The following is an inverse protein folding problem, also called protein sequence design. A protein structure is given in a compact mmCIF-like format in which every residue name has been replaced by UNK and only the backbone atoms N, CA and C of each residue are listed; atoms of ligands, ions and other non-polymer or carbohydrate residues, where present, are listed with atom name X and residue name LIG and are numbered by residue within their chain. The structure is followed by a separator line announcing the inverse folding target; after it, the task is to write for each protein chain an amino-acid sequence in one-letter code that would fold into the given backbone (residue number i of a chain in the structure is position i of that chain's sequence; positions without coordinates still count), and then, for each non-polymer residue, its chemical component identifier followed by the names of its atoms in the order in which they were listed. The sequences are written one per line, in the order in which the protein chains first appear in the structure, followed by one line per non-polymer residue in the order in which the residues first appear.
data_IF_712963277508
#
_entry.id   IF_712963277508
#
_cell.length_a   1.000
_cell.length_b   1.000
_cell.length_c   1.000
_cell.angle_alpha   90.00
_cell.angle_beta   90.00
_cell.angle_gamma   90.00
#
_symmetry.space_group_name_H-M   'P 1'
#
loop_
_entity.id
_entity.type
_entity.pdbx_description
1 polymer ?
#
# COMPACT_ATOMS: atom_id res chain seq x y z
N UNK A 1 4.48 2.35 10.62
CA UNK A 1 5.62 2.14 10.80
C UNK A 1 5.50 2.73 12.63
N UNK A 2 5.18 3.76 12.63
CA UNK A 2 4.97 3.94 14.33
C UNK A 2 3.66 3.00 15.01
N UNK A 3 2.67 2.80 14.68
CA UNK A 3 1.21 1.85 15.06
C UNK A 3 2.10 0.54 14.70
N UNK A 4 3.18 -0.01 14.24
CA UNK A 4 3.58 -1.23 14.04
C UNK A 4 4.29 -1.46 15.28
N UNK A 5 5.36 -0.57 15.85
CA UNK A 5 5.86 -0.26 16.87
C UNK A 5 5.08 -0.65 18.23
N UNK A 6 3.86 -0.75 18.41
CA UNK A 6 2.97 -1.00 19.30
C UNK A 6 2.26 -2.64 18.99
N UNK A 7 2.17 -2.92 17.72
CA UNK A 7 1.48 -4.13 17.96
C UNK A 7 2.35 -4.92 18.83
N UNK A 8 4.25 -4.62 17.98
CA UNK A 8 5.25 -5.47 18.73
C UNK A 8 5.67 -5.55 19.97
N UNK A 9 5.26 -3.98 20.03
CA UNK A 9 5.83 -4.10 21.78
C UNK A 9 4.54 -5.01 22.43
N UNK A 10 3.63 -4.94 22.49
CA UNK A 10 2.50 -5.74 22.52
C UNK A 10 2.61 -7.10 22.82
N UNK A 11 3.12 -7.31 21.21
CA UNK A 11 3.68 -8.86 20.85
C UNK A 11 4.29 -9.41 22.47
N UNK A 12 5.39 -8.53 22.13
CA UNK A 12 6.43 -8.99 22.95
C UNK A 12 6.16 -9.03 24.35
N UNK A 13 5.53 -8.00 25.09
CA UNK A 13 4.93 -8.21 26.20
C UNK A 13 4.38 -9.29 27.28
N UNK A 14 3.46 -9.50 25.87
CA UNK A 14 2.36 -10.82 25.93
C UNK A 14 3.16 -12.30 26.08
N UNK A 15 4.67 -12.38 25.00
CA UNK A 15 5.79 -13.31 24.83
C UNK A 15 6.54 -13.30 26.56
N UNK A 16 7.08 -12.00 27.13
CA UNK A 16 8.16 -12.37 27.93
C UNK A 16 7.60 -11.23 29.53
N UNK A 17 6.27 -11.66 29.99
CA UNK A 17 5.47 -11.12 30.90
C UNK A 17 6.46 -10.59 32.07
N UNK A 18 7.22 -11.48 32.47
CA UNK A 18 8.75 -11.00 33.39
C UNK A 18 9.39 -10.17 33.19
N UNK A 19 9.50 -9.48 31.83
CA UNK A 19 10.21 -8.25 31.69
C UNK A 19 9.54 -7.03 31.97
N UNK A 20 9.68 -6.54 33.16
CA UNK A 20 9.26 -4.77 33.42
C UNK A 20 10.03 -3.76 32.90
N UNK A 21 10.28 -3.74 31.61
CA UNK A 21 10.64 -2.35 31.25
C UNK A 21 10.05 -0.85 31.93
N UNK A 22 10.79 -0.63 32.29
CA UNK A 22 10.46 1.14 33.19
C UNK A 22 10.76 2.05 32.30
N UNK A 23 9.40 2.06 30.83
CA UNK A 23 9.79 2.58 29.75
C UNK A 23 9.11 4.09 30.10
N UNK A 24 8.75 4.87 31.08
CA UNK A 24 7.64 5.79 31.27
C UNK A 24 8.31 7.34 30.37
N UNK A 25 9.96 7.57 30.07
CA UNK A 25 9.79 8.77 29.96
C UNK A 25 9.86 8.62 28.24
N UNK A 26 10.17 7.39 27.62
CA UNK A 26 10.03 7.36 26.34
C UNK A 26 8.72 7.10 25.64
N UNK A 27 7.43 6.40 26.70
CA UNK A 27 5.89 5.89 26.39
C UNK A 27 5.40 7.31 26.07
N UNK A 28 5.78 8.46 27.03
CA UNK A 28 4.81 9.58 27.17
C UNK A 28 4.91 10.15 25.60
N UNK A 29 6.16 10.27 24.91
CA UNK A 29 6.63 10.70 23.83
C UNK A 29 6.04 9.55 22.26
N UNK A 30 6.04 8.94 22.49
CA UNK A 30 5.60 7.96 21.88
C UNK A 30 4.03 8.09 21.38
N UNK A 31 3.32 7.56 23.07
CA UNK A 31 1.76 7.90 22.71
C UNK A 31 1.83 8.99 22.35
N UNK A 32 1.81 10.37 22.57
CA UNK A 32 1.44 11.53 22.04
C UNK A 32 1.75 11.49 20.62
N UNK A 33 2.99 10.81 19.86
CA UNK A 33 3.01 10.93 18.58
C UNK A 33 2.05 9.80 17.50
N UNK A 34 1.79 8.72 18.61
CA UNK A 34 0.92 7.76 18.04
C UNK A 34 -0.74 7.82 18.19
N UNK A 35 -1.02 8.94 18.34
CA UNK A 35 -2.45 9.30 18.97
C UNK A 35 -2.60 10.87 17.47
N UNK A 36 -1.85 11.53 17.69
CA UNK A 36 -1.40 12.17 16.31
C UNK A 36 -1.87 11.96 15.21
N UNK A 37 -1.26 10.57 15.01
CA UNK A 37 -0.84 9.55 13.80
C UNK A 37 -2.57 9.03 13.51
N UNK A 38 -2.89 8.77 14.61
CA UNK A 38 -4.36 7.94 14.64
C UNK A 38 -5.62 9.15 13.93
N UNK A 39 -5.53 10.63 14.40
CA UNK A 39 -6.04 11.26 14.22
C UNK A 39 -5.59 11.59 12.53
N UNK A 40 -4.67 12.24 12.39
CA UNK A 40 -4.23 12.29 10.71
C UNK A 40 -5.01 10.55 9.90
N UNK A 41 -4.58 9.68 10.86
CA UNK A 41 -4.77 9.01 9.81
C UNK A 41 -6.37 8.42 9.21
N UNK A 42 -7.22 8.51 10.83
CA UNK A 42 -8.83 8.47 10.41
C UNK A 42 -8.80 9.47 9.46
N UNK A 43 -8.40 10.96 9.70
CA UNK A 43 -9.20 12.01 8.90
C UNK A 43 -8.99 12.01 7.25
N UNK A 44 -7.43 11.23 6.92
CA UNK A 44 -7.15 10.98 5.51
C UNK A 44 -8.13 9.99 4.99
N UNK A 45 -8.21 8.65 5.65
CA UNK A 45 -9.01 7.54 5.28
C UNK A 45 -10.50 7.93 5.22
N UNK A 46 -10.81 8.71 5.86
CA UNK A 46 -12.74 9.45 5.83
C UNK A 46 -12.44 10.22 4.26
N UNK A 47 -11.44 11.08 4.50
CA UNK A 47 -11.63 11.75 2.78
C UNK A 47 -11.16 10.49 2.13
N UNK A 48 -10.41 9.73 1.80
CA UNK A 48 -10.01 9.07 1.16
C UNK A 48 -11.55 8.04 0.82
N UNK A 49 -12.46 8.37 1.74
CA UNK A 49 -13.56 7.49 1.39
C UNK A 49 -14.50 8.00 0.75
N UNK A 50 -14.45 9.54 0.88
CA UNK A 50 -15.08 10.20 1.11
C UNK A 50 -15.04 10.68 -0.73
N UNK A 51 -13.91 10.72 -1.05
CA UNK A 51 -13.77 10.65 -2.65
C UNK A 51 -14.12 9.52 -3.60
N UNK A 52 -13.68 8.55 -3.10
CA UNK A 52 -14.17 7.10 -3.50
C UNK A 52 -15.87 7.43 -4.04
N UNK A 53 -16.54 7.55 -2.95
CA UNK A 53 -17.64 7.01 -2.47
C UNK A 53 -18.85 7.92 -2.98
N UNK A 54 -17.98 9.43 -3.20
CA UNK A 54 -19.37 10.76 -3.49
C UNK A 54 -18.70 11.37 -4.49
N UNK A 55 -17.33 11.92 -4.51
CA UNK A 55 -16.28 12.48 -5.89
C UNK A 55 -16.21 11.52 -6.78
N UNK A 56 -16.01 10.70 -6.83
CA UNK A 56 -15.37 9.78 -7.80
C UNK A 56 -14.66 10.25 -9.22
N UNK A 57 -13.53 10.74 -9.09
CA UNK A 57 -12.78 11.11 -9.95
C UNK A 57 -11.96 9.76 -10.73
N UNK A 58 -12.51 10.53 -12.06
CA UNK A 58 -12.31 9.71 -13.40
C UNK A 58 -10.57 8.86 -13.24
N UNK A 59 -9.41 9.82 -12.52
CA UNK A 59 -8.15 8.78 -12.77
C UNK A 59 -7.94 7.95 -11.89
N UNK A 60 -9.19 7.83 -10.90
CA UNK A 60 -8.96 6.86 -9.98
C UNK A 60 -9.79 5.60 -10.25
N UNK A 61 -9.32 4.21 -10.42
CA UNK A 61 -9.51 2.99 -9.96
C UNK A 61 -10.32 2.68 -9.31
N UNK A 62 -11.75 2.70 -8.88
CA UNK A 62 -12.82 2.60 -8.43
C UNK A 62 -13.15 1.09 -8.15
N UNK A 63 -12.18 0.24 -7.16
CA UNK A 63 -12.64 -0.84 -6.92
C UNK A 63 -13.01 -1.18 -5.54
N UNK A 64 -13.69 -2.33 -5.40
CA UNK A 64 -14.40 -2.71 -4.09
C UNK A 64 -13.09 -2.98 -3.34
N UNK A 65 -12.36 -3.75 -3.42
CA UNK A 65 -10.84 -3.89 -2.75
C UNK A 65 -10.10 -2.54 -2.14
N UNK A 66 -10.32 -1.78 -3.31
CA UNK A 66 -9.93 -0.58 -2.31
C UNK A 66 -10.77 0.44 -1.04
N UNK A 67 -11.79 0.20 -1.19
CA UNK A 67 -13.14 0.39 -0.23
C UNK A 67 -12.82 -0.25 1.39
N UNK A 68 -12.83 -1.83 0.83
CA UNK A 68 -12.47 -2.81 2.19
C UNK A 68 -10.84 -2.32 2.94
N UNK A 69 -10.52 -1.92 1.82
CA UNK A 69 -8.69 -1.63 2.73
C UNK A 69 -8.90 -0.37 3.50
N UNK A 70 -9.91 0.69 3.25
CA UNK A 70 -9.37 2.12 3.24
C UNK A 70 -10.57 1.53 4.54
N UNK A 71 -11.83 0.71 4.96
CA UNK A 71 -12.68 0.28 6.02
C UNK A 71 -11.78 -0.30 6.67
N UNK A 72 -10.54 -1.46 6.51
CA UNK A 72 -10.08 -1.93 7.71
C UNK A 72 -8.88 -1.05 7.99
N UNK A 73 -8.26 0.20 7.38
CA UNK A 73 -7.84 0.92 8.02
C UNK A 73 -8.59 1.86 9.65
N UNK A 74 -9.63 2.27 9.00
CA UNK A 74 -10.55 3.37 9.79
C UNK A 74 -10.91 1.84 11.03
N UNK A 75 -11.56 0.94 10.81
CA UNK A 75 -11.56 0.17 12.12
C UNK A 75 -10.78 -0.24 13.10
N UNK A 76 -9.17 -0.46 12.09
CA UNK A 76 -7.82 -0.63 12.92
C UNK A 76 -7.55 0.82 14.03
N UNK A 77 -7.70 2.11 13.18
CA UNK A 77 -7.87 3.19 14.12
C UNK A 77 -9.07 3.50 14.81
N UNK A 78 -9.75 2.89 14.62
CA UNK A 78 -11.48 2.90 15.82
C UNK A 78 -10.79 2.38 17.38
N UNK A 79 -10.81 1.36 16.68
CA UNK A 79 -10.20 0.07 17.93
C UNK A 79 -9.30 0.24 18.62
N UNK A 80 -8.22 0.88 17.81
CA UNK A 80 -7.03 1.35 19.05
C UNK A 80 -7.59 2.75 19.83
N UNK A 81 -8.16 3.88 19.01
CA UNK A 81 -8.41 4.72 20.31
C UNK A 81 -9.89 4.01 21.40
N UNK A 82 -10.71 3.13 20.89
CA UNK A 82 -11.52 2.65 22.22
C UNK A 82 -10.46 1.89 23.03
N UNK A 83 -9.43 1.45 22.33
CA UNK A 83 -9.41 0.46 23.45
C UNK A 83 -8.41 1.20 24.75
N UNK A 84 -7.79 1.75 23.71
CA UNK A 84 -6.88 3.35 24.90
C UNK A 84 -7.86 3.93 25.80
N UNK A 85 -9.40 4.05 25.35
CA UNK A 85 -10.25 5.06 26.04
C UNK A 85 -10.80 3.98 26.99
N UNK A 86 -11.09 2.89 26.78
CA UNK A 86 -11.69 1.62 27.77
C UNK A 86 -10.69 1.42 28.83
N UNK A 87 -8.93 1.30 28.73
CA UNK A 87 -7.84 1.25 29.08
C UNK A 87 -8.32 2.70 30.26
N UNK A 88 -8.23 3.63 29.94
CA UNK A 88 -8.25 5.29 30.58
C UNK A 88 -9.34 4.92 32.00
N UNK A 89 -10.50 4.53 31.27
CA UNK A 89 -12.22 4.53 31.98
C UNK A 89 -12.26 3.64 33.09
N UNK A 90 -11.51 2.52 32.83
CA UNK A 90 -10.70 1.73 33.65
C UNK A 90 -9.84 1.98 34.89
N UNK A 91 -8.86 3.01 34.79
CA UNK A 91 -7.58 3.16 35.06
C UNK A 91 -7.55 4.81 35.51
N UNK A 92 -8.66 5.22 36.10
CA UNK A 92 -8.84 6.94 36.17
C UNK A 92 -8.15 8.23 36.73
N UNK A 93 -7.25 6.61 37.40
CA UNK A 93 -6.26 7.85 38.92
C UNK A 93 -4.63 7.52 37.73
N UNK A 94 -4.50 6.42 37.20
CA UNK A 94 -3.39 6.70 36.16
C UNK A 94 -3.54 7.66 34.67
N UNK A 95 -2.63 8.68 34.83
CA UNK A 95 -2.58 9.17 33.90
C UNK A 95 -1.08 9.00 33.06
N UNK A 96 -1.32 8.20 32.02
CA UNK A 96 -0.49 8.04 30.95
C UNK A 96 -0.53 9.51 29.64
N UNK A 97 0.23 10.73 30.18
CA UNK A 97 0.64 12.05 29.50
C UNK A 97 0.14 11.91 27.80
N UNK A 98 0.70 10.67 27.55
CA UNK A 98 0.05 10.69 25.67
C UNK A 98 -0.86 10.29 25.58
N UNK A 99 -1.79 9.44 26.14
CA UNK A 99 -2.97 9.52 25.34
C UNK A 99 -4.47 10.11 25.34
N UNK A 100 -4.36 11.61 24.42
CA UNK A 100 -4.75 12.30 24.27
C UNK A 100 -6.29 12.07 23.47
N UNK A 101 -6.63 10.78 22.96
CA UNK A 101 -7.47 10.53 22.33
C UNK A 101 -8.62 9.66 22.98
N UNK A 102 -7.77 8.73 23.45
CA UNK A 102 -8.34 7.86 24.70
C UNK A 102 -8.84 8.79 25.87
N UNK A 103 -8.32 9.82 26.27
CA UNK A 103 -8.26 10.45 27.36
C UNK A 103 -10.23 11.20 27.53
N UNK A 104 -9.96 11.65 26.20
CA UNK A 104 -11.22 12.28 25.77
C UNK A 104 -12.41 11.63 25.56
N UNK A 105 -12.45 10.64 25.21
CA UNK A 105 -13.44 9.08 25.27
C UNK A 105 -13.98 8.59 26.53
N UNK A 106 -12.87 8.75 27.35
CA UNK A 106 -13.17 7.74 28.18
C UNK A 106 -14.17 8.12 29.43
N UNK A 107 -14.01 9.20 29.79
CA UNK A 107 -15.24 10.30 30.61
C UNK A 107 -17.00 9.93 29.66
N UNK A 108 -17.11 9.77 28.57
CA UNK A 108 -18.40 8.89 27.57
C UNK A 108 -18.39 7.29 28.07
N UNK A 109 -17.15 6.75 28.15
CA UNK A 109 -17.35 5.40 28.25
C UNK A 109 -17.43 4.81 29.67
N UNK A 110 -17.32 5.65 30.46
CA UNK A 110 -17.72 5.66 31.94
C UNK A 110 -19.36 6.04 32.04
N UNK A 111 -19.98 6.80 31.99
CA UNK A 111 -21.32 6.84 31.53
C UNK A 111 -21.99 5.39 30.96
N UNK A 112 -21.64 4.31 30.44
CA UNK A 112 -21.97 3.39 29.85
C UNK A 112 -22.36 2.22 31.22
N UNK A 113 -21.61 2.62 32.66
CA UNK A 113 -21.20 1.66 33.39
C UNK A 113 -19.86 0.91 33.29
N UNK A 114 -19.69 0.28 34.40
CA UNK A 114 -18.28 -0.80 34.48
C UNK A 114 -18.12 -2.15 33.75
N UNK A 115 -19.11 -2.57 33.45
CA UNK A 115 -19.18 -3.81 33.21
C UNK A 115 -19.32 -3.69 31.34
N UNK A 116 -20.02 -2.56 30.57
CA UNK A 116 -20.04 -1.77 29.42
C UNK A 116 -18.24 -1.32 28.97
N UNK A 117 -17.75 -0.72 29.64
CA UNK A 117 -16.20 -0.63 29.41
C UNK A 117 -15.66 -1.91 29.58
N UNK A 118 -15.87 -2.43 30.25
CA UNK A 118 -14.73 -4.23 30.12
C UNK A 118 -15.01 -5.07 29.02
N UNK A 119 -16.28 -4.75 28.35
CA UNK A 119 -16.56 -5.67 26.89
C UNK A 119 -16.33 -4.75 25.80
N UNK A 120 -16.11 -3.13 25.93
CA UNK A 120 -15.98 -1.90 24.85
C UNK A 120 -14.60 -2.53 24.66
N UNK A 121 -13.68 -2.50 25.92
CA UNK A 121 -12.73 -2.46 25.90
C UNK A 121 -11.64 -4.05 25.27
N UNK A 122 -12.28 -5.07 25.27
CA UNK A 122 -12.23 -6.28 25.09
C UNK A 122 -12.65 -6.75 23.68
N UNK A 123 -13.84 -6.07 23.06
CA UNK A 123 -14.21 -5.93 21.80
C UNK A 123 -13.09 -5.36 20.84
N UNK A 124 -12.88 -3.81 21.54
CA UNK A 124 -11.54 -3.25 20.49
C UNK A 124 -10.23 -3.41 20.65
N UNK A 125 -10.22 -4.53 21.75
CA UNK A 125 -8.79 -5.41 21.38
C UNK A 125 -8.79 -6.04 20.37
N UNK A 126 -9.95 -7.38 20.21
CA UNK A 126 -9.99 -8.35 19.63
C UNK A 126 -10.30 -7.75 18.37
N UNK A 127 -11.39 -6.98 18.00
CA UNK A 127 -11.58 -6.13 16.75
C UNK A 127 -10.14 -5.57 15.93
N UNK A 128 -9.25 -4.99 16.44
CA UNK A 128 -8.03 -4.80 16.42
C UNK A 128 -6.95 -5.88 15.62
N UNK A 129 -7.12 -6.63 16.31
CA UNK A 129 -5.98 -8.13 16.33
C UNK A 129 -6.44 -8.67 15.31
N UNK A 130 -7.88 -8.55 15.21
CA UNK A 130 -8.22 -9.49 14.17
C UNK A 130 -8.18 -8.44 12.22
N UNK A 131 -8.38 -7.67 12.51
CA UNK A 131 -8.58 -6.42 11.30
C UNK A 131 -6.89 -6.17 11.02
N UNK A 132 -5.89 -6.04 11.78
CA UNK A 132 -4.32 -6.02 11.58
C UNK A 132 -4.09 -7.33 10.72
N UNK A 133 -4.70 -8.63 11.71
CA UNK A 133 -4.14 -9.63 10.98
C UNK A 133 -4.64 -10.07 9.44
N UNK A 134 -6.15 -9.22 9.52
CA UNK A 134 -6.58 -9.75 7.97
C UNK A 134 -5.99 -8.47 6.95
N UNK A 135 -5.58 -7.49 7.66
CA UNK A 135 -5.04 -6.20 6.42
C UNK A 135 -3.67 -7.45 6.15
N UNK A 136 -3.05 -7.78 6.96
CA UNK A 136 -1.60 -8.32 6.77
C UNK A 136 -1.25 -9.56 5.65
N UNK A 137 -2.56 -10.16 5.94
CA UNK A 137 -3.37 -11.36 5.02
C UNK A 137 -3.51 -11.09 4.07
N UNK A 138 -4.25 -9.49 3.13
CA UNK A 138 -5.03 -8.94 2.35
C UNK A 138 -3.76 -8.37 1.78
N UNK A 139 -2.43 -7.83 2.46
CA UNK A 139 -1.68 -6.56 1.75
C UNK A 139 -0.61 -7.22 0.56
N UNK A 140 -0.35 -8.65 1.08
CA UNK A 140 0.63 -9.54 -0.40
C UNK A 140 -0.29 -10.01 -1.58
N UNK A 141 -1.65 -10.02 -1.57
CA UNK A 141 -2.55 -10.62 -2.63
C UNK A 141 -2.91 -9.18 -3.36
N UNK A 142 -2.80 -8.55 -2.93
CA UNK A 142 -3.85 -7.29 -3.58
C UNK A 142 -2.95 -5.99 -4.19
N UNK A 143 -3.71 -5.02 -4.69
CA UNK A 143 -2.63 -4.11 -5.31
C UNK A 143 -1.76 -3.26 -4.41
N UNK A 144 -2.66 -3.60 -3.06
CA UNK A 144 -1.70 -2.63 -2.09
C UNK A 144 -0.51 -2.91 -1.73
N UNK A 145 0.21 -4.00 -2.28
CA UNK A 145 1.72 -4.68 -2.23
C UNK A 145 2.34 -3.37 -2.50
N UNK A 146 2.53 -2.63 -3.41
CA UNK A 146 3.18 -1.37 -3.54
C UNK A 146 3.41 -0.61 -2.06
N UNK A 147 2.87 -1.18 -1.09
CA UNK A 147 2.77 0.03 0.00
C UNK A 147 4.47 -0.37 0.56
N UNK A 148 4.72 -1.55 0.47
CA UNK A 148 5.96 -2.32 0.55
C UNK A 148 7.08 -1.94 -0.30
N UNK A 149 6.61 -2.65 -1.68
CA UNK A 149 7.26 -2.39 -2.82
C UNK A 149 8.29 -0.72 -2.88
N UNK A 150 6.87 -0.18 -3.07
CA UNK A 150 7.47 1.22 -3.18
C UNK A 150 9.08 1.64 -2.68
N UNK A 151 8.71 1.28 -1.31
CA UNK A 151 10.02 1.82 -0.83
C UNK A 151 11.23 1.25 -1.65
N UNK A 152 11.88 0.11 -1.63
CA UNK A 152 12.68 -0.21 -2.59
C UNK A 152 13.01 -0.55 -3.85
N UNK A 153 11.60 -0.06 -4.61
CA UNK A 153 10.94 0.38 -5.53
C UNK A 153 12.06 2.04 -6.18
N UNK A 154 12.24 2.41 -5.00
CA UNK A 154 12.63 4.32 -4.97
C UNK A 154 13.92 4.17 -4.82
N UNK A 155 14.23 3.07 -3.92
CA UNK A 155 15.77 3.34 -3.35
C UNK A 155 16.86 2.74 -4.30
N UNK A 156 16.30 1.73 -5.58
CA UNK A 156 16.79 1.19 -6.60
C UNK A 156 16.66 1.85 -7.63
N UNK A 157 15.83 3.00 -7.79
CA UNK A 157 15.35 3.76 -9.04
C UNK A 157 16.78 4.36 -9.52
N UNK A 158 16.85 4.20 -10.48
CA UNK A 158 17.58 5.12 -11.64
C UNK A 158 17.72 6.58 -11.24
N UNK A 159 18.58 7.19 -11.18
CA UNK A 159 18.66 8.67 -11.41
C UNK A 159 18.98 9.14 -12.61
N UNK A 160 17.97 9.64 -13.54
CA UNK A 160 19.15 9.86 -14.81
C UNK A 160 19.99 10.56 -14.67
N UNK A 161 21.30 10.43 -15.08
CA UNK A 161 22.47 11.36 -15.61
C UNK A 161 21.57 12.37 -17.05
N UNK A 162 21.59 13.67 -16.79
CA UNK A 162 21.15 14.07 -17.87
C UNK A 162 20.97 13.81 -19.31
N UNK A 163 19.78 13.22 -19.25
CA UNK A 163 19.38 12.66 -21.05
C UNK A 163 18.51 11.82 -20.30
N UNK A 164 17.80 11.89 -21.46
CA UNK A 164 16.76 10.33 -21.46
C UNK A 164 17.29 8.74 -21.02
N UNK A 165 16.87 8.56 -20.15
CA UNK A 165 17.01 7.60 -19.24
C UNK A 165 16.67 5.90 -20.22
N UNK A 166 16.75 6.15 -21.79
CA UNK A 166 16.38 5.26 -22.41
C UNK A 166 17.56 4.82 -22.29
N UNK A 167 17.69 2.95 -22.69
CA UNK A 167 18.96 2.33 -22.71
C UNK A 167 19.05 2.12 -24.69
N UNK A 168 20.09 2.62 -24.51
CA UNK A 168 21.14 2.24 -25.71
C UNK A 168 20.85 0.87 -26.37
N UNK A 169 20.19 0.88 -27.18
CA UNK A 169 20.28 -0.96 -27.73
C UNK A 169 21.87 -1.03 -28.68
N UNK A 170 22.31 -2.06 -28.48
CA UNK A 170 23.73 -2.19 -28.70
C UNK A 170 23.68 -3.39 -30.00
N UNK A 171 23.43 -2.58 -31.24
CA UNK A 171 23.30 -3.09 -32.46
C UNK A 171 24.42 -4.48 -32.68
N UNK A 172 25.59 -4.04 -32.43
CA UNK A 172 26.83 -4.36 -32.59
C UNK A 172 27.28 -6.08 -32.14
N UNK A 173 26.28 -6.13 -30.95
CA UNK A 173 26.30 -7.51 -29.91
C UNK A 173 25.83 -8.52 -30.89
N UNK A 174 26.25 -9.27 -31.64
CA UNK A 174 25.96 -10.48 -32.64
C UNK A 174 25.32 -11.69 -31.43
N UNK A 175 25.51 -11.39 -30.31
CA UNK A 175 25.21 -12.62 -29.47
C UNK A 175 23.54 -12.20 -28.70
N UNK A 176 23.14 -11.04 -29.16
CA UNK A 176 21.56 -10.69 -28.78
C UNK A 176 20.79 -11.00 -29.94
N UNK A 177 20.12 -12.08 -30.14
CA UNK A 177 18.85 -12.13 -30.97
C UNK A 177 17.80 -11.39 -30.78
N UNK A 178 17.34 -10.75 -29.91
CA UNK A 178 16.58 -9.85 -29.68
C UNK A 178 16.75 -8.34 -28.96
N UNK A 179 16.10 -7.64 -29.85
CA UNK A 179 16.82 -5.84 -29.04
C UNK A 179 15.33 -5.32 -28.42
N UNK A 180 14.84 -6.04 -27.67
CA UNK A 180 13.36 -5.87 -26.83
C UNK A 180 12.95 -6.41 -25.79
N UNK A 181 12.16 -6.43 -25.36
CA UNK A 181 11.47 -7.29 -24.44
C UNK A 181 10.32 -7.81 -24.96
N UNK A 182 10.06 -9.25 -25.67
CA UNK A 182 8.54 -9.82 -26.00
C UNK A 182 8.07 -10.74 -25.09
N UNK A 183 8.52 -11.26 -23.78
CA UNK A 183 7.84 -11.60 -22.87
C UNK A 183 7.96 -10.97 -21.46
N UNK A 184 7.39 -11.48 -20.25
CA UNK A 184 7.34 -11.31 -19.17
C UNK A 184 8.62 -11.58 -18.26
N UNK A 185 9.14 -12.66 -18.75
CA UNK A 185 10.18 -13.22 -17.98
C UNK A 185 11.76 -12.43 -18.31
N UNK A 186 11.48 -12.18 -19.62
CA UNK A 186 12.94 -11.44 -19.99
C UNK A 186 12.78 -9.81 -19.21
N UNK A 187 11.83 -9.59 -18.36
CA UNK A 187 12.16 -7.94 -17.97
C UNK A 187 13.29 -8.45 -16.64
N UNK A 188 14.39 -7.51 -16.96
CA UNK A 188 14.80 -7.40 -15.46
C UNK A 188 13.88 -7.09 -14.00
N UNK A 189 14.52 -7.67 -12.99
CA UNK A 189 13.93 -7.97 -11.97
C UNK A 189 13.48 -6.53 -11.26
N UNK A 190 13.81 -5.51 -11.72
CA UNK A 190 13.94 -3.70 -11.61
C UNK A 190 12.11 -3.45 -11.96
N UNK A 191 12.11 -3.91 -13.55
CA UNK A 191 10.79 -3.66 -14.26
C UNK A 191 9.78 -4.36 -13.00
N UNK A 192 10.29 -5.80 -12.93
CA UNK A 192 8.86 -6.70 -12.55
C UNK A 192 8.51 -5.85 -10.80
N UNK A 193 9.71 -5.05 -10.73
CA UNK A 193 9.02 -4.43 -9.22
C UNK A 193 8.56 -3.42 -9.44
N UNK A 194 9.01 -2.27 -10.41
CA UNK A 194 7.94 -1.63 -10.98
C UNK A 194 6.68 -1.62 -11.21
N UNK A 195 6.09 -2.73 -11.91
CA UNK A 195 4.90 -3.15 -11.94
C UNK A 195 4.18 -3.33 -10.16
N UNK A 196 4.80 -4.16 -9.24
CA UNK A 196 4.05 -4.07 -8.30
C UNK A 196 4.12 -2.53 -7.32
N UNK A 197 4.68 -2.14 -7.12
CA UNK A 197 5.13 -0.91 -7.18
C UNK A 197 4.03 0.32 -7.43
N UNK A 198 3.20 0.26 -8.31
CA UNK A 198 2.52 0.98 -9.19
C UNK A 198 1.38 1.33 -8.35
N UNK A 199 0.64 2.38 -7.59
CA UNK A 199 -0.01 3.38 -6.79
C UNK A 199 -1.41 2.96 -7.32
N UNK A 200 -1.43 3.19 -8.83
CA UNK A 200 -2.54 3.65 -9.33
C UNK A 200 -3.46 4.60 -9.61
N UNK A 201 -2.52 5.39 -8.85
CA UNK A 201 -3.13 7.13 -8.96
C UNK A 201 -2.99 7.79 -10.18
N UNK A 202 -2.75 7.46 -11.30
CA UNK A 202 -3.43 8.03 -12.12
C UNK A 202 -2.78 8.96 -12.76
N UNK A 203 -1.69 9.63 -11.90
CA UNK A 203 -0.89 10.91 -12.07
C UNK A 203 -0.24 10.67 -13.90
N UNK A 204 0.13 9.77 -14.31
CA UNK A 204 0.73 9.41 -15.47
C UNK A 204 -0.06 9.46 -17.02
N UNK A 205 -1.45 9.19 -16.30
CA UNK A 205 -2.07 9.39 -17.40
C UNK A 205 -2.71 10.62 -17.94
N UNK A 206 -2.49 11.73 -16.96
CA UNK A 206 -2.92 13.30 -17.19
C UNK A 206 -2.13 14.19 -17.50
N UNK A 207 -0.84 13.52 -17.47
CA UNK A 207 0.48 14.41 -17.87
C UNK A 207 0.75 13.77 -19.60
N UNK A 208 0.04 12.67 -19.84
CA UNK A 208 0.35 11.50 -21.18
C UNK A 208 0.14 12.41 -22.53
N UNK A 209 0.96 13.21 -23.36
CA UNK A 209 0.29 13.30 -24.74
C UNK A 209 -0.45 12.68 -25.99
N UNK A 210 -0.47 11.41 -25.89
CA UNK A 210 -0.59 10.64 -26.88
C UNK A 210 -2.34 10.37 -25.98
N UNK A 211 -2.58 9.76 -24.64
CA UNK A 211 -3.58 9.93 -24.00
C UNK A 211 -4.52 11.12 -23.68
N UNK A 212 -3.97 12.37 -24.06
CA UNK A 212 -4.57 13.48 -24.09
C UNK A 212 -5.08 13.64 -25.76
N UNK A 213 -4.40 13.13 -26.59
CA UNK A 213 -4.67 13.34 -27.96
C UNK A 213 -6.04 12.43 -28.14
N UNK A 214 -6.09 11.44 -27.44
CA UNK A 214 -7.20 10.07 -27.96
C UNK A 214 -6.54 8.61 -28.30
N UNK A 215 -5.39 8.90 -28.48
CA UNK A 215 -5.16 7.71 -28.58
C UNK A 215 -5.23 6.89 -27.67
N UNK A 216 -5.04 4.93 -27.94
CA UNK A 216 -5.53 3.79 -26.84
C UNK A 216 -3.93 4.07 -26.06
N UNK A 217 -3.49 4.54 -25.42
CA UNK A 217 -2.47 4.46 -24.95
C UNK A 217 -3.16 5.05 -23.15
N UNK A 218 -3.07 4.72 -22.21
CA UNK A 218 -2.80 4.74 -20.79
C UNK A 218 -1.75 4.12 -20.14
N UNK A 219 -0.81 5.14 -19.59
CA UNK A 219 -0.01 4.51 -18.77
C UNK A 219 0.12 3.76 -17.87
N UNK A 220 -0.42 4.08 -17.18
CA UNK A 220 -1.03 3.37 -16.06
C UNK A 220 -1.90 2.41 -16.27
N UNK A 221 -2.59 1.99 -17.34
CA UNK A 221 -3.11 0.80 -17.79
C UNK A 221 -2.27 -0.47 -18.19
N UNK A 222 -1.22 0.53 -19.04
CA UNK A 222 0.24 -0.36 -19.71
C UNK A 222 0.47 -1.16 -18.44
N UNK A 223 1.00 -0.49 -17.10
CA UNK A 223 1.58 -0.85 -15.91
C UNK A 223 0.79 -1.82 -15.48
N UNK A 224 -0.38 -1.57 -15.39
CA UNK A 224 -1.32 -2.47 -14.57
C UNK A 224 -1.58 -3.87 -15.62
N UNK A 225 -2.04 -3.90 -16.85
CA UNK A 225 -1.92 -4.85 -17.25
C UNK A 225 -0.93 -6.33 -17.25
N UNK A 226 0.28 -5.43 -17.26
CA UNK A 226 1.83 -5.98 -17.31
C UNK A 226 2.06 -6.40 -15.33
N UNK A 227 1.25 -5.73 -14.69
CA UNK A 227 1.60 -6.62 -13.22
C UNK A 227 0.49 -7.79 -13.06
N UNK A 228 -0.92 -7.36 -13.53
CA UNK A 228 -1.98 -8.41 -13.82
C UNK A 228 -1.06 -9.59 -14.66
N UNK A 229 -1.04 -9.58 -15.94
CA UNK A 229 -0.20 -10.64 -16.73
C UNK A 229 1.06 -11.10 -15.72
N UNK A 230 1.97 -10.64 -15.05
CA UNK A 230 3.23 -11.62 -14.40
C UNK A 230 2.52 -11.81 -13.30
N UNK A 231 1.29 -11.74 -12.71
CA UNK A 231 0.59 -12.39 -11.48
C UNK A 231 0.13 -13.93 -12.30
N UNK A 232 -0.57 -13.57 -13.19
CA UNK A 232 -1.24 -14.86 -13.86
C UNK A 232 0.06 -16.07 -14.28
N UNK A 233 1.35 -15.44 -14.95
CA UNK A 233 2.34 -16.15 -14.89
C UNK A 233 3.15 -16.35 -14.44
N UNK A 234 3.20 -16.02 -12.63
CA UNK A 234 4.03 -16.52 -11.44
C UNK A 234 3.74 -17.78 -11.45
N UNK A 235 2.78 -18.90 -11.50
CA UNK A 235 2.90 -20.36 -10.81
C UNK A 235 3.13 -20.64 -12.16
N UNK A 236 3.57 -20.52 -13.06
CA UNK A 236 4.15 -21.16 -14.06
C UNK A 236 5.75 -21.30 -14.36
N UNK A 237 6.03 -19.95 -14.03
CA UNK A 237 7.28 -19.19 -13.80
C UNK A 237 8.32 -19.90 -12.54
N UNK A 238 7.78 -20.18 -11.53
CA UNK A 238 8.02 -20.50 -10.60
C UNK A 238 8.29 -22.39 -10.11
N UNK A 239 7.70 -22.82 -11.56
CA UNK A 239 7.50 -24.07 -11.86
C UNK A 239 6.43 -25.10 -10.63
N UNK A 240 5.48 -23.84 -10.05
CA UNK A 240 4.33 -24.80 -9.47
C UNK A 240 3.34 -25.70 -10.14
N UNK A 241 3.10 -25.49 -11.92
CA UNK A 241 2.46 -25.83 -12.48
C UNK A 241 3.38 -27.06 -13.90
N UNK A 242 2.48 -28.28 -13.74
CA UNK A 242 2.61 -29.52 -14.69
C UNK A 242 2.17 -29.52 -15.92
N UNK A 243 1.62 -28.22 -16.29
CA UNK A 243 1.54 -27.63 -17.71
C UNK A 243 3.01 -27.00 -17.99
N UNK A 244 3.09 -27.74 -19.26
CA UNK A 244 4.42 -26.52 -19.98
C UNK A 244 3.48 -25.62 -21.35
N UNK A 245 2.80 -24.49 -20.13
CA UNK A 245 1.98 -23.26 -21.00
C UNK A 245 3.11 -22.38 -21.36
N UNK A 246 3.02 -22.06 -23.04
CA UNK A 246 4.15 -21.36 -23.39
C UNK A 246 4.26 -19.68 -23.12
N UNK A 247 4.55 -19.21 -22.17
CA UNK A 247 4.80 -17.60 -21.68
C UNK A 247 4.30 -16.95 -23.04
N UNK A 248 3.04 -16.32 -23.52
CA UNK A 248 2.18 -15.81 -24.43
C UNK A 248 3.35 -14.39 -24.68
N UNK A 249 3.21 -13.89 -25.98
CA UNK A 249 3.68 -13.12 -26.32
C UNK A 249 3.36 -11.26 -25.57
N UNK A 250 4.17 -10.44 -25.53
CA UNK A 250 3.15 -9.39 -24.49
C UNK A 250 2.45 -8.84 -25.84
N UNK A 251 2.85 -8.39 -26.99
CA UNK A 251 2.23 -7.46 -27.90
C UNK A 251 1.62 -8.37 -28.84
N UNK A 252 0.35 -7.98 -28.61
CA UNK A 252 -0.78 -8.52 -30.07
C UNK A 252 -1.29 -9.66 -28.72
N UNK A 253 -1.13 -10.25 -27.71
CA UNK A 253 -1.85 -11.15 -26.23
C UNK A 253 -2.44 -10.37 -25.21
N UNK A 254 -1.45 -9.50 -24.61
CA UNK A 254 -1.18 -9.05 -23.64
C UNK A 254 -1.56 -7.39 -23.24
N UNK A 255 -0.88 -6.65 -24.64
CA UNK A 255 -0.91 -5.20 -24.86
C UNK A 255 -1.23 -5.28 -26.57
N UNK A 256 -2.07 -4.46 -26.83
CA UNK A 256 -2.40 -4.29 -28.11
C UNK A 256 -1.20 -3.24 -29.22
N UNK A 257 -0.50 -3.82 -30.07
CA UNK A 257 0.26 -3.28 -30.99
C UNK A 257 -0.06 -1.51 -31.18
N UNK A 258 -1.48 -1.22 -31.28
CA UNK A 258 -1.74 0.35 -31.54
C UNK A 258 -1.21 0.95 -30.06
N UNK A 259 -1.32 0.52 -28.89
CA UNK A 259 -1.16 0.97 -27.85
C UNK A 259 0.30 1.66 -27.55
N UNK A 260 1.31 0.52 -27.79
CA UNK A 260 2.79 0.59 -27.82
C UNK A 260 2.78 1.53 -28.72
N UNK A 261 2.52 1.43 -29.92
CA UNK A 261 3.16 2.48 -30.84
C UNK A 261 2.29 4.19 -30.62
N UNK A 262 1.21 4.16 -30.17
CA UNK A 262 1.03 5.64 -29.47
C UNK A 262 1.89 6.04 -28.72
N UNK A 263 2.86 5.39 -28.13
CA UNK A 263 3.54 6.27 -27.49
C UNK A 263 4.70 7.15 -27.99
N UNK A 264 4.99 8.10 -27.44
CA UNK A 264 5.94 9.42 -27.94
C UNK A 264 7.02 9.21 -27.03
N UNK A 265 7.35 8.38 -26.55
CA UNK A 265 8.90 8.25 -25.72
C UNK A 265 9.03 9.65 -25.64
N UNK A 266 8.24 10.62 -24.88
CA UNK A 266 8.73 12.21 -23.89
C UNK A 266 9.16 11.75 -22.76
N UNK A 267 8.62 11.05 -21.57
CA UNK A 267 9.17 10.60 -20.49
C UNK A 267 8.38 11.10 -19.32
N UNK A 268 7.01 11.90 -19.95
CA UNK A 268 6.37 12.62 -18.69
C UNK A 268 5.54 12.05 -17.86
N UNK A 269 5.42 10.48 -18.15
CA UNK A 269 4.91 9.46 -16.87
C UNK A 269 5.58 9.17 -16.07
N UNK A 270 7.03 8.93 -16.37
CA UNK A 270 7.96 8.67 -15.66
C UNK A 270 8.49 9.87 -14.22
N UNK A 271 8.58 11.04 -15.08
CA UNK A 271 8.98 11.54 -14.10
C UNK A 271 7.70 12.77 -13.20
N UNK A 272 6.62 12.21 -13.19
CA UNK A 272 5.20 12.61 -12.88
C UNK A 272 5.13 11.16 -11.68
N UNK A 273 5.64 10.30 -11.83
CA UNK A 273 5.17 8.69 -11.04
C UNK A 273 6.20 9.44 -9.17
N UNK A 274 5.17 9.03 -8.63
CA UNK A 274 5.62 9.53 -7.16
C UNK A 274 6.47 8.39 -6.36
N UNK A 275 6.60 6.97 -7.29
CA UNK A 275 7.02 6.39 -6.73
C UNK A 275 8.50 5.55 -8.12
N UNK A 276 8.83 6.57 -8.77
CA UNK A 276 9.66 6.41 -9.99
C UNK A 276 9.82 4.69 -10.71
N UNK A 277 8.62 4.47 -11.25
CA UNK A 277 8.73 3.50 -12.33
C UNK A 277 8.60 3.91 -13.82
#
# INVERSE_FOLDING_TARGET
LVLLVRALWFFFIGLFPTMNFSVDEIVTPYLLIKDSFVVLVSLAVTYALYRRLVVKPERLTLSLEGIVILLLILLIMVSDALFDAGWQARNPHVSLGGILVGRSIAPILQILGSDAVVHIHNLAYWTHIVCVLCFLTLLPNSKHLHIITSIPNVFFSRIPEKGNGLHRIDFENEEQENFGVTKIDEFSWKKLLDFHSCTECGRCDVVCPALASGKPLSPKQLTVDLRDHLNRQTPYLLGDSLEQTTVPALLGGVINDETVWSCTTCGACEEECPVMI
#
